data_IF_167303792024
#
_entry.id   IF_167303792024
#
_cell.length_a   1.000
_cell.length_b   1.000
_cell.length_c   1.000
_cell.angle_alpha   90.00
_cell.angle_beta   90.00
_cell.angle_gamma   90.00
#
_symmetry.space_group_name_H-M   'P 1'
#
loop_
_entity.id
_entity.type
_entity.pdbx_description
1 polymer ?
#
# COMPACT_ATOMS: atom_id res chain seq x y z
N UNK A 1 16.67 -1.89 19.26
CA UNK A 1 15.45 -3.13 20.03
C UNK A 1 14.11 -3.80 18.79
N UNK A 2 14.93 -5.18 18.77
CA UNK A 2 13.95 -6.31 18.18
C UNK A 2 12.58 -6.16 18.66
N UNK A 3 11.72 -5.64 17.90
CA UNK A 3 10.04 -6.03 18.03
C UNK A 3 10.00 -7.14 17.74
N UNK A 4 9.63 -8.27 18.60
CA UNK A 4 9.28 -9.46 18.77
C UNK A 4 7.77 -8.93 17.64
N UNK A 5 7.86 -9.72 16.75
CA UNK A 5 6.18 -9.38 15.73
C UNK A 5 5.68 -10.69 16.09
N UNK A 6 4.62 -9.75 17.12
CA UNK A 6 3.27 -10.23 17.83
C UNK A 6 2.24 -10.93 16.54
N UNK A 7 1.83 -12.42 16.74
CA UNK A 7 1.17 -13.01 15.72
C UNK A 7 -0.37 -12.65 16.28
N UNK A 8 -1.02 -12.59 15.21
CA UNK A 8 -2.65 -12.37 15.41
C UNK A 8 -3.14 -13.48 15.42
N UNK A 9 -2.20 -14.66 15.37
CA UNK A 9 -3.40 -15.89 15.17
C UNK A 9 -2.21 -17.35 15.39
N UNK A 10 -2.35 -17.52 16.10
CA UNK A 10 -1.51 -19.49 16.86
C UNK A 10 -1.33 -20.28 15.95
N UNK A 11 -2.73 -20.40 14.85
CA UNK A 11 -2.69 -21.61 13.97
C UNK A 11 -1.99 -21.47 12.62
N UNK A 12 -1.26 -22.21 11.88
CA UNK A 12 -0.89 -21.48 10.64
C UNK A 12 -2.72 -22.10 9.55
N UNK A 13 -2.14 -21.23 8.64
CA UNK A 13 -3.76 -20.84 7.75
C UNK A 13 -3.46 -21.12 6.75
N UNK A 14 -4.32 -21.24 5.49
CA UNK A 14 -4.23 -21.68 4.21
C UNK A 14 -4.08 -20.32 3.70
N UNK A 15 -3.33 -19.63 2.86
CA UNK A 15 -3.66 -18.55 2.22
C UNK A 15 -3.90 -18.94 0.41
N UNK A 16 -5.15 -17.86 0.46
CA UNK A 16 -5.28 -18.48 -0.90
C UNK A 16 -5.16 -16.79 -1.62
N UNK A 17 -4.84 -16.65 -3.01
CA UNK A 17 -4.68 -15.80 -3.87
C UNK A 17 -5.95 -15.84 -4.51
N UNK A 18 -6.65 -14.28 -4.28
CA UNK A 18 -8.09 -13.84 -5.10
C UNK A 18 -7.74 -12.92 -5.89
N UNK A 19 -8.56 -12.55 -7.22
CA UNK A 19 -8.56 -11.51 -8.26
C UNK A 19 -9.84 -10.96 -7.73
N UNK A 20 -10.19 -9.47 -7.61
CA UNK A 20 -11.28 -8.85 -7.00
C UNK A 20 -11.17 -7.95 -8.13
N UNK A 21 -12.51 -7.22 -8.73
CA UNK A 21 -12.72 -6.33 -9.59
C UNK A 21 -13.47 -5.63 -9.11
N UNK A 22 -12.89 -4.36 -9.19
CA UNK A 22 -13.78 -3.19 -8.09
C UNK A 22 -14.09 -1.78 -9.59
N UNK A 23 -15.22 -1.81 -9.72
CA UNK A 23 -15.60 -0.83 -10.47
C UNK A 23 -15.34 0.73 -10.54
N UNK A 24 -14.79 1.42 -11.89
CA UNK A 24 -14.50 2.82 -11.56
C UNK A 24 -15.38 3.34 -10.89
N UNK A 25 -17.02 3.09 -11.20
CA UNK A 25 -17.86 4.07 -10.45
C UNK A 25 -17.85 3.95 -9.03
N UNK A 26 -17.66 2.81 -8.42
CA UNK A 26 -17.34 2.69 -6.75
C UNK A 26 -16.31 3.49 -6.66
N UNK A 27 -15.10 3.29 -7.39
CA UNK A 27 -14.17 4.10 -6.26
C UNK A 27 -13.84 5.55 -7.02
N UNK A 28 -14.34 6.25 -8.19
CA UNK A 28 -15.20 7.96 -8.10
C UNK A 28 -16.04 8.18 -6.87
N UNK A 29 -16.80 7.25 -6.69
CA UNK A 29 -18.00 7.39 -5.79
C UNK A 29 -17.44 7.87 -4.13
N UNK A 30 -16.56 7.15 -3.68
CA UNK A 30 -16.22 6.83 -3.10
C UNK A 30 -14.71 7.90 -2.51
N UNK A 31 -14.15 8.40 -3.87
CA UNK A 31 -13.04 9.54 -4.13
C UNK A 31 -14.24 11.09 -3.77
N UNK A 32 -15.46 11.02 -4.49
CA UNK A 32 -16.25 12.36 -4.45
C UNK A 32 -16.90 12.48 -2.58
N UNK A 33 -17.00 11.30 -2.43
CA UNK A 33 -17.34 12.06 -1.04
C UNK A 33 -17.01 12.04 -0.20
N UNK A 34 -15.52 11.72 -0.56
CA UNK A 34 -14.11 12.02 0.62
C UNK A 34 -13.17 12.96 0.17
N UNK A 35 -13.58 13.71 -0.95
CA UNK A 35 -12.90 15.37 -1.53
C UNK A 35 -13.04 15.86 -0.12
N UNK A 36 -11.64 16.40 0.49
CA UNK A 36 -12.01 17.71 1.22
C UNK A 36 -12.88 18.57 0.67
N UNK A 37 -13.01 19.57 2.08
CA UNK A 37 -14.52 20.55 1.91
C UNK A 37 -13.52 21.64 1.53
N UNK A 38 -12.71 21.51 2.40
CA UNK A 38 -11.08 23.30 2.15
C UNK A 38 -9.92 22.45 1.49
N UNK A 39 -9.02 23.43 1.44
CA UNK A 39 -7.76 23.55 0.42
C UNK A 39 -6.92 22.43 0.69
N UNK A 40 -7.32 21.00 0.73
CA UNK A 40 -6.54 20.53 1.12
C UNK A 40 -6.25 19.66 -0.31
N UNK A 41 -5.02 18.57 -0.34
CA UNK A 41 -5.00 18.05 -1.00
C UNK A 41 -6.16 16.80 -1.80
N UNK A 42 -6.24 17.00 -3.32
CA UNK A 42 -7.51 16.59 -3.84
C UNK A 42 -7.50 14.69 -3.45
N UNK A 43 -8.18 13.93 -3.29
CA UNK A 43 -8.51 12.56 -2.98
C UNK A 43 -8.17 11.98 -4.46
N UNK A 44 -7.20 11.10 -4.60
CA UNK A 44 -6.96 10.76 -5.62
C UNK A 44 -7.50 9.16 -5.84
N UNK A 45 -7.92 8.64 -6.98
CA UNK A 45 -8.62 7.15 -7.18
C UNK A 45 -7.92 6.20 -7.00
N UNK A 46 -6.14 5.80 -6.21
CA UNK A 46 -5.29 5.67 -5.53
C UNK A 46 -6.20 5.21 -4.46
N UNK A 47 -5.57 6.47 -3.70
CA UNK A 47 -6.32 6.79 -1.84
C UNK A 47 -7.56 6.20 -1.60
N UNK A 48 -8.61 6.77 -2.39
CA UNK A 48 -9.89 6.28 -2.20
C UNK A 48 -9.99 4.39 -2.48
N UNK A 49 -9.25 3.95 -3.13
CA UNK A 49 -9.60 2.69 -3.50
C UNK A 49 -8.46 2.00 -2.52
N UNK A 50 -7.12 2.33 -2.07
CA UNK A 50 -6.78 1.51 -0.75
C UNK A 50 -7.35 2.21 0.54
N UNK A 51 -7.92 2.95 0.75
CA UNK A 51 -9.50 3.12 1.55
C UNK A 51 -10.13 2.15 1.60
N UNK A 52 -10.51 1.81 0.74
CA UNK A 52 -11.96 1.15 0.26
C UNK A 52 -10.96 -0.59 0.92
N UNK A 53 -10.13 -0.71 0.40
CA UNK A 53 -9.40 -2.33 0.55
C UNK A 53 -9.10 -2.44 2.00
N UNK A 54 -8.41 -1.33 2.65
CA UNK A 54 -8.26 -1.60 3.56
C UNK A 54 -9.23 -1.48 5.07
N UNK A 55 -10.45 -0.50 4.66
CA UNK A 55 -11.85 -0.59 5.44
C UNK A 55 -12.11 -1.95 5.41
N UNK A 56 -12.12 -3.19 4.65
CA UNK A 56 -12.75 -4.34 4.28
C UNK A 56 -11.82 -5.20 4.61
N UNK A 57 -10.46 -5.05 5.06
CA UNK A 57 -9.66 -5.95 5.10
C UNK A 57 -9.75 -5.75 6.88
N UNK A 58 -9.71 -4.88 7.50
CA UNK A 58 -10.09 -4.18 8.74
C UNK A 58 -11.59 -5.08 9.63
N UNK A 59 -12.47 -4.82 8.75
CA UNK A 59 -13.71 -5.58 8.88
C UNK A 59 -13.55 -7.25 9.05
N UNK A 60 -12.94 -7.64 8.25
CA UNK A 60 -12.70 -8.52 8.17
C UNK A 60 -12.35 -9.70 8.88
N UNK A 61 -11.64 -8.85 9.79
CA UNK A 61 -10.26 -9.15 10.53
C UNK A 61 -10.76 -9.00 11.81
N UNK A 62 -12.12 -7.91 12.12
CA UNK A 62 -12.65 -7.51 13.42
C UNK A 62 -12.64 -8.17 14.29
N UNK A 63 -13.31 -9.59 14.43
CA UNK A 63 -13.26 -10.28 15.73
C UNK A 63 -11.76 -10.66 16.58
N UNK A 64 -10.87 -10.52 15.70
CA UNK A 64 -9.55 -10.97 15.62
C UNK A 64 -8.85 -9.33 16.91
N UNK A 65 -9.59 -8.48 16.45
CA UNK A 65 -8.77 -6.90 16.32
C UNK A 65 -9.69 -6.63 17.95
N UNK A 66 -10.75 -6.75 18.02
CA UNK A 66 -11.86 -6.80 19.40
C UNK A 66 -11.94 -7.54 20.49
N UNK A 67 -10.52 -8.32 19.83
CA UNK A 67 -11.27 -9.97 21.29
C UNK A 67 -10.44 -8.83 22.69
N UNK A 68 -10.52 -9.50 23.53
CA UNK A 68 -10.54 -8.57 25.32
C UNK A 68 -8.46 -8.63 25.64
N UNK A 69 -8.30 -10.07 24.92
CA UNK A 69 -6.80 -10.18 25.18
C UNK A 69 -5.78 -9.76 24.17
N UNK A 70 -6.22 -9.05 22.94
CA UNK A 70 -5.75 -8.55 21.76
C UNK A 70 -5.25 -7.41 22.54
N UNK A 71 -4.16 -6.65 22.43
CA UNK A 71 -3.61 -5.02 22.32
C UNK A 71 -3.64 -4.13 20.95
N UNK A 72 -4.05 -5.06 19.71
CA UNK A 72 -3.66 -4.80 18.42
C UNK A 72 -4.61 -3.19 18.12
N UNK A 73 -4.48 -2.28 18.56
CA UNK A 73 -5.15 -1.49 17.93
C UNK A 73 -4.75 -0.18 17.26
N UNK A 74 -3.65 -0.63 16.36
CA UNK A 74 -2.82 -0.15 15.35
C UNK A 74 -2.59 -0.73 13.65
N UNK A 75 -4.24 -1.20 13.20
CA UNK A 75 -3.85 -1.23 11.56
C UNK A 75 -2.93 -0.70 11.43
N UNK A 76 -2.24 -0.87 10.23
CA UNK A 76 -1.30 -0.13 9.60
C UNK A 76 -1.23 -0.37 7.87
N UNK A 77 -1.29 0.32 6.85
CA UNK A 77 -1.54 0.18 5.79
C UNK A 77 0.06 0.98 5.30
N UNK A 78 1.10 -0.01 4.86
CA UNK A 78 2.10 0.39 4.05
C UNK A 78 2.08 0.74 2.81
N UNK A 79 2.45 1.81 2.08
CA UNK A 79 1.42 2.65 0.65
C UNK A 79 3.39 2.40 0.18
N UNK A 80 3.33 1.99 -0.56
CA UNK A 80 4.41 1.93 -1.56
C UNK A 80 4.41 3.08 -2.62
N UNK A 81 5.73 3.87 -2.90
CA UNK A 81 5.18 5.15 -3.46
C UNK A 81 6.42 4.80 -4.83
N UNK A 82 6.71 5.43 -5.78
CA UNK A 82 7.63 5.64 -7.10
C UNK A 82 8.41 6.82 -6.79
N UNK A 83 9.71 6.67 -6.21
CA UNK A 83 10.80 7.82 -5.91
C UNK A 83 11.03 9.02 -7.50
N UNK A 84 11.04 8.11 -8.44
CA UNK A 84 11.15 8.52 -9.92
C UNK A 84 10.41 9.99 -10.09
N UNK A 85 9.20 9.75 -9.31
CA UNK A 85 8.15 10.97 -9.21
C UNK A 85 9.30 12.32 -9.94
N UNK A 86 9.34 13.28 -10.66
CA UNK A 86 10.55 14.37 -11.30
C UNK A 86 10.75 15.44 -10.01
N UNK A 87 9.24 15.63 -8.74
CA UNK A 87 9.46 16.47 -7.94
C UNK A 87 10.24 15.93 -7.02
N UNK A 88 10.20 14.45 -6.59
CA UNK A 88 10.79 13.82 -5.36
C UNK A 88 12.55 14.35 -5.63
N UNK A 89 13.28 13.97 -6.62
CA UNK A 89 14.74 13.44 -6.96
C UNK A 89 15.43 14.61 -8.01
N UNK A 90 14.45 15.79 -7.76
CA UNK A 90 15.10 16.95 -9.02
C UNK A 90 17.19 17.57 -8.71
N UNK A 91 17.14 17.17 -7.70
CA UNK A 91 18.64 17.11 -7.02
C UNK A 91 19.89 16.05 -7.31
N UNK A 92 19.13 14.89 -7.96
CA UNK A 92 19.30 13.60 -8.24
C UNK A 92 19.55 13.32 -9.81
N UNK A 93 20.87 13.92 -10.22
CA UNK A 93 21.27 13.92 -11.87
C UNK A 93 21.05 12.49 -12.50
N UNK A 94 19.48 11.68 -12.49
CA UNK A 94 19.45 10.94 -12.77
C UNK A 94 18.90 11.32 -14.53
N UNK A 95 19.90 11.57 -15.45
CA UNK A 95 19.68 11.80 -17.07
C UNK A 95 17.99 11.31 -17.24
N UNK A 96 16.99 10.51 -17.24
CA UNK A 96 16.19 9.95 -17.20
C UNK A 96 15.69 9.62 -15.84
N UNK A 97 14.91 9.81 -14.94
CA UNK A 97 13.98 9.53 -13.89
C UNK A 97 13.37 7.84 -14.27
N UNK A 98 12.50 8.18 -15.57
CA UNK A 98 11.31 7.82 -15.84
C UNK A 98 12.05 6.41 -16.73
N UNK A 99 13.02 6.41 -17.29
CA UNK A 99 14.00 5.32 -18.02
C UNK A 99 14.80 4.96 -16.97
N UNK A 100 14.78 4.73 -15.64
CA UNK A 100 15.54 4.40 -14.62
C UNK A 100 14.57 2.83 -14.29
N UNK A 101 15.80 1.86 -14.84
CA UNK A 101 15.18 0.13 -14.55
C UNK A 101 15.22 -0.79 -13.45
N UNK A 102 15.86 0.25 -12.58
CA UNK A 102 16.22 -0.29 -11.49
C UNK A 102 15.02 0.17 -9.94
N UNK A 103 15.06 -0.81 -8.85
CA UNK A 103 14.32 -0.49 -7.83
C UNK A 103 14.36 1.14 -7.07
N UNK A 104 13.63 1.97 -7.10
CA UNK A 104 13.57 3.31 -6.25
C UNK A 104 12.54 3.23 -6.18
N UNK A 105 12.02 2.82 -5.16
CA UNK A 105 10.63 2.53 -4.12
C UNK A 105 10.71 2.71 -2.82
N UNK A 106 10.25 3.51 -2.13
CA UNK A 106 9.89 3.61 -0.39
C UNK A 106 8.25 3.46 -0.47
N UNK A 107 8.45 3.01 1.50
CA UNK A 107 7.05 2.77 1.67
C UNK A 107 6.85 3.93 2.95
N UNK A 108 6.13 4.54 2.73
CA UNK A 108 5.11 5.35 3.65
C UNK A 108 4.43 4.46 4.91
N UNK A 109 4.37 4.73 6.07
CA UNK A 109 3.42 3.90 6.80
C UNK A 109 1.91 4.93 7.02
N UNK A 110 0.71 4.84 6.88
CA UNK A 110 -0.44 5.15 7.56
C UNK A 110 -1.01 4.06 8.71
N UNK A 111 -1.13 4.87 9.99
CA UNK A 111 -1.66 3.93 10.87
C UNK A 111 -3.20 4.47 11.54
N UNK A 112 -4.15 3.83 11.59
CA UNK A 112 -5.07 4.10 12.20
C UNK A 112 -5.00 3.55 13.69
N UNK A 113 -5.63 4.39 14.55
CA UNK A 113 -6.10 4.22 15.56
C UNK A 113 -7.21 3.57 16.14
N UNK A 114 -7.61 2.35 16.78
CA UNK A 114 -8.50 1.47 16.75
C UNK A 114 -9.19 1.62 18.23
N UNK A 115 -10.47 2.02 18.53
CA UNK A 115 -11.16 2.44 20.04
C UNK A 115 -12.11 0.65 19.82
N UNK A 116 -11.61 -0.71 20.31
CA UNK A 116 -12.45 -1.26 19.76
C UNK A 116 -13.93 -1.13 20.08
N UNK A 117 -14.35 -0.68 21.49
CA UNK A 117 -15.35 -1.35 22.38
C UNK A 117 -17.11 -0.11 21.72
N UNK A 118 -16.74 0.67 21.18
CA UNK A 118 -17.79 1.43 21.36
C UNK A 118 -18.28 1.92 19.26
N UNK A 119 -17.02 2.19 18.80
CA UNK A 119 -16.87 2.31 17.29
C UNK A 119 -16.37 2.58 16.46
N UNK A 120 -15.85 0.96 16.74
CA UNK A 120 -15.29 -0.10 15.71
C UNK A 120 -15.98 0.60 14.03
N UNK A 121 -16.99 0.35 14.06
CA UNK A 121 -17.88 0.53 12.72
C UNK A 121 -17.95 2.04 12.12
N UNK A 122 -17.75 2.97 13.29
CA UNK A 122 -17.44 4.32 12.91
C UNK A 122 -16.17 4.59 12.33
N UNK A 123 -15.52 4.06 12.85
CA UNK A 123 -13.96 4.64 12.70
C UNK A 123 -13.55 3.50 11.12
N UNK A 124 -13.85 2.40 10.75
CA UNK A 124 -13.30 1.87 9.53
C UNK A 124 -13.97 2.13 8.54
N UNK A 125 -14.53 3.16 7.78
CA UNK A 125 -14.86 3.69 6.81
C UNK A 125 -14.29 4.29 5.72
N UNK A 126 -14.10 4.05 4.18
CA UNK A 126 -12.73 5.13 3.77
C UNK A 126 -13.40 6.61 4.23
N UNK A 127 -14.37 7.12 4.32
CA UNK A 127 -14.46 8.62 4.47
C UNK A 127 -13.11 8.54 6.36
N UNK A 128 -13.08 7.94 6.72
CA UNK A 128 -12.00 8.13 8.01
C UNK A 128 -10.70 7.81 7.44
N UNK A 129 -10.52 6.66 6.61
CA UNK A 129 -9.21 6.25 6.50
C UNK A 129 -8.52 6.77 5.09
N UNK A 130 -9.34 7.49 4.16
CA UNK A 130 -8.92 8.51 2.86
C UNK A 130 -7.72 9.79 3.79
N UNK A 131 -8.10 10.43 4.81
CA UNK A 131 -7.08 11.52 5.13
C UNK A 131 -6.29 10.93 5.87
N UNK A 132 -6.03 9.52 6.39
CA UNK A 132 -4.73 8.89 7.25
C UNK A 132 -3.75 8.71 6.29
N UNK A 133 -4.47 7.59 4.87
CA UNK A 133 -3.23 7.22 3.61
C UNK A 133 -2.84 8.75 3.33
N UNK A 134 -3.98 9.71 2.73
CA UNK A 134 -3.19 10.93 2.15
C UNK A 134 -2.47 11.51 2.75
N UNK A 135 -2.49 12.04 4.17
CA UNK A 135 -1.21 12.63 5.38
C UNK A 135 0.11 11.50 4.96
N UNK A 136 -0.27 10.15 5.21
CA UNK A 136 1.27 9.56 5.10
C UNK A 136 1.43 9.63 3.71
N UNK A 137 1.07 9.75 2.45
CA UNK A 137 1.58 10.11 1.10
C UNK A 137 2.11 11.98 1.08
N UNK A 138 1.35 12.60 1.96
CA UNK A 138 1.69 14.16 1.51
C UNK A 138 2.87 14.27 2.05
N UNK A 139 3.70 13.65 3.13
CA UNK A 139 4.76 13.96 3.64
C UNK A 139 5.81 13.17 2.91
N UNK A 140 5.46 12.74 1.62
CA UNK A 140 6.71 12.61 0.74
C UNK A 140 7.33 13.81 -0.15
N UNK A 141 8.24 14.54 0.25
CA UNK A 141 8.83 15.41 -0.15
C UNK A 141 9.88 15.03 -0.81
N UNK A 142 10.93 16.04 -1.41
CA UNK A 142 12.42 15.91 -1.69
C UNK A 142 12.91 15.56 -0.76
N UNK A 143 12.97 16.56 0.28
CA UNK A 143 13.37 16.03 1.78
C UNK A 143 13.55 15.08 3.15
N UNK A 144 12.20 14.48 2.45
CA UNK A 144 11.69 13.16 3.00
C UNK A 144 12.26 12.10 2.12
N UNK A 145 12.46 12.19 1.08
CA UNK A 145 13.44 11.25 -0.03
C UNK A 145 14.79 10.88 0.17
N UNK A 146 15.10 12.29 0.30
CA UNK A 146 16.59 11.91 0.01
C UNK A 146 16.80 11.69 1.84
N UNK A 147 16.09 11.69 3.22
CA UNK A 147 16.74 11.62 3.95
C UNK A 147 16.27 10.25 4.42
N UNK A 148 15.46 9.59 3.74
CA UNK A 148 15.54 8.37 3.65
C UNK A 148 16.28 7.64 3.00
N UNK A 149 16.13 7.74 1.67
CA UNK A 149 17.72 6.93 1.30
C UNK A 149 19.45 7.38 1.87
N UNK A 150 19.63 8.55 2.46
CA UNK A 150 20.63 8.95 3.37
C UNK A 150 20.73 7.83 4.41
N UNK A 151 19.37 7.81 5.28
CA UNK A 151 19.44 6.37 6.01
C UNK A 151 20.16 5.19 5.58
N UNK A 152 19.07 4.65 4.32
CA UNK A 152 19.54 3.94 3.82
C UNK A 152 21.52 3.25 3.50
N UNK A 153 22.05 4.52 2.88
CA UNK A 153 23.49 4.76 2.91
C UNK A 153 24.21 4.58 4.03
N UNK A 154 23.51 5.45 4.90
CA UNK A 154 24.55 5.32 6.72
C UNK A 154 24.36 4.70 7.59
N UNK A 155 23.08 3.62 7.62
CA UNK A 155 22.38 2.94 8.56
C UNK A 155 23.45 1.25 8.38
N UNK A 156 23.74 1.00 9.41
CA UNK A 156 24.43 -0.75 9.36
C UNK A 156 22.84 -1.21 8.91
N UNK A 157 23.18 -2.14 7.60
CA UNK A 157 22.07 -2.96 7.11
C UNK A 157 21.17 -4.08 8.51
N UNK A 158 22.18 -4.43 9.12
CA UNK A 158 21.33 -5.33 10.53
C UNK A 158 20.63 -4.31 10.81
N UNK A 159 20.60 -3.23 11.58
CA UNK A 159 19.76 -2.10 12.31
C UNK A 159 18.92 -1.80 11.20
N UNK A 160 18.62 -1.73 9.81
CA UNK A 160 17.86 -0.95 9.16
C UNK A 160 16.43 -2.11 9.08
N UNK A 161 15.11 -1.92 9.89
CA UNK A 161 13.89 -2.24 9.82
C UNK A 161 13.43 -2.74 8.49
N UNK A 162 13.46 -4.04 7.56
CA UNK A 162 12.85 -3.93 6.82
C UNK A 162 11.45 -4.36 6.08
N UNK A 163 11.17 -4.01 7.63
CA UNK A 163 9.20 -4.12 7.20
C UNK A 163 8.76 -2.90 7.70
N UNK A 164 7.88 -2.27 7.77
CA UNK A 164 7.37 -1.15 8.12
C UNK A 164 5.81 -1.87 8.89
N UNK A 165 5.54 -2.97 8.19
CA UNK A 165 3.92 -3.47 8.97
C UNK A 165 4.74 -4.43 10.29
N UNK A 166 4.55 -4.32 10.81
CA UNK A 166 4.38 -4.98 12.38
C UNK A 166 4.13 -6.23 12.39
N UNK A 167 2.94 -6.91 12.03
CA UNK A 167 2.07 -7.96 11.76
C UNK A 167 2.05 -9.16 11.12
N UNK A 168 3.00 -9.73 10.65
CA UNK A 168 2.86 -10.98 9.70
C UNK A 168 1.29 -11.84 10.49
N UNK A 169 0.66 -11.49 8.95
CA UNK A 169 -0.65 -12.53 8.91
C UNK A 169 -1.80 -11.45 10.19
N UNK A 170 -0.97 -10.33 10.81
CA UNK A 170 -2.10 -9.00 11.96
C UNK A 170 -2.94 -8.20 10.18
N UNK A 171 -3.18 -7.41 11.04
CA UNK A 171 -4.21 -6.08 9.91
C UNK A 171 -3.36 -5.68 9.30
N UNK A 172 -2.08 -5.89 9.60
CA UNK A 172 -1.51 -4.84 8.40
C UNK A 172 -1.80 -5.31 6.98
N UNK A 173 -1.39 -4.47 6.21
CA UNK A 173 -1.89 -4.28 4.71
C UNK A 173 -0.83 -3.89 4.01
N UNK A 174 -0.09 -4.26 2.55
CA UNK A 174 0.99 -3.70 1.55
C UNK A 174 0.16 -3.41 0.43
N UNK A 175 0.17 -2.40 0.05
CA UNK A 175 -0.30 -2.16 -0.96
C UNK A 175 0.96 -1.47 -1.88
N UNK A 176 0.73 -2.10 -3.26
CA UNK A 176 1.62 -1.98 -4.38
C UNK A 176 0.51 -1.49 -5.66
N UNK A 177 0.39 -0.70 -6.74
CA UNK A 177 0.25 -0.13 -7.51
C UNK A 177 0.68 -0.11 -8.81
N UNK A 178 0.55 -1.18 -9.64
CA UNK A 178 0.63 -1.10 -11.11
C UNK A 178 0.19 -0.42 -12.07
N UNK A 179 -0.47 0.43 -11.53
CA UNK A 179 -1.88 1.30 -12.45
C UNK A 179 -1.16 1.86 -13.47
N UNK A 180 0.12 2.48 -13.38
CA UNK A 180 0.81 3.08 -14.00
C UNK A 180 2.29 2.72 -14.54
N UNK A 181 1.93 1.33 -14.71
CA UNK A 181 3.58 0.44 -15.64
C UNK A 181 3.61 0.57 -16.65
N UNK A 182 2.81 0.96 -17.73
CA UNK A 182 2.68 1.06 -19.27
C UNK A 182 2.74 0.26 -19.63
N UNK A 183 1.92 -1.38 -19.15
CA UNK A 183 1.67 -2.55 -20.26
C UNK A 183 0.32 -2.35 -20.70
N UNK A 184 -0.32 -1.24 -20.82
CA UNK A 184 -1.33 -0.72 -21.61
C UNK A 184 -1.13 -0.12 -22.61
N UNK A 185 0.27 0.30 -23.57
CA UNK A 185 0.68 0.37 -24.46
C UNK A 185 0.27 -0.50 -25.77
N UNK A 186 0.23 0.28 -26.80
CA UNK A 186 -0.11 -0.39 -28.42
C UNK A 186 1.16 -1.65 -28.49
N UNK A 187 1.10 -2.94 -28.77
CA UNK A 187 2.27 -3.66 -29.10
C UNK A 187 2.60 -4.23 -30.53
N UNK A 188 3.29 -4.17 -31.07
CA UNK A 188 3.30 -4.24 -32.40
C UNK A 188 4.01 -6.05 -32.91
N UNK A 189 3.25 -6.86 -32.29
CA UNK A 189 3.80 -7.85 -32.03
C UNK A 189 3.93 -8.35 -33.82
N UNK A 190 4.84 -9.12 -34.40
CA UNK A 190 4.90 -9.85 -35.56
C UNK A 190 4.07 -10.53 -36.14
N UNK A 191 3.87 -10.07 -36.80
CA UNK A 191 2.65 -11.05 -37.40
C UNK A 191 1.21 -10.49 -37.54
N UNK A 192 0.74 -9.54 -36.83
CA UNK A 192 -0.58 -9.27 -36.47
C UNK A 192 -0.58 -7.92 -37.34
N UNK A 193 -1.65 -7.85 -38.20
CA UNK A 193 -1.71 -7.05 -39.14
C UNK A 193 -2.15 -5.39 -38.58
N UNK A 194 -1.93 -5.33 -37.71
CA UNK A 194 -2.63 -3.83 -36.32
C UNK A 194 -1.88 -4.12 -35.36
N UNK A 195 -0.97 -2.88 -34.97
CA UNK A 195 -1.33 -2.64 -33.44
C UNK A 195 -2.42 -3.65 -32.39
N UNK A 196 -2.06 -3.90 -31.39
CA UNK A 196 -3.21 -4.51 -30.46
C UNK A 196 -2.73 -4.13 -29.25
N UNK A 197 -4.23 -3.67 -28.33
CA UNK A 197 -3.66 -3.59 -27.03
C UNK A 197 -3.92 -4.83 -26.05
N UNK A 198 -3.88 -5.25 -25.25
CA UNK A 198 -4.01 -6.24 -24.44
C UNK A 198 -5.50 -5.90 -23.81
N UNK A 199 -6.53 -7.24 -24.03
CA UNK A 199 -7.74 -7.35 -23.70
C UNK A 199 -7.64 -7.33 -22.19
N UNK A 200 -6.63 -7.85 -21.40
CA UNK A 200 -6.75 -8.10 -19.64
C UNK A 200 -4.81 -7.91 -19.88
N UNK A 201 -4.34 -7.16 -18.18
CA UNK A 201 -3.09 -7.26 -17.98
C UNK A 201 -3.68 -8.29 -16.43
N UNK A 202 -2.76 -8.97 -16.44
CA UNK A 202 -2.98 -9.50 -14.70
C UNK A 202 -1.54 -10.22 -14.64
N UNK A 203 -1.39 -9.96 -13.12
CA UNK A 203 -0.43 -10.76 -12.45
C UNK A 203 -0.21 -12.09 -12.87
N UNK A 204 0.51 -13.13 -12.96
CA UNK A 204 -0.03 -14.70 -12.20
C UNK A 204 -0.26 -14.96 -11.22
N UNK A 205 -1.21 -15.94 -11.00
CA UNK A 205 -1.27 -16.31 -9.22
C UNK A 205 -0.46 -16.88 -8.98
N UNK A 206 0.19 -15.88 -7.89
CA UNK A 206 1.43 -17.29 -7.55
C UNK A 206 1.01 -17.92 -6.10
N UNK A 207 1.11 -19.36 -6.13
CA UNK A 207 0.55 -19.63 -4.95
C UNK A 207 1.76 -19.62 -4.17
N UNK A 208 1.70 -18.32 -3.50
CA UNK A 208 2.71 -17.57 -2.19
C UNK A 208 2.59 -18.74 -1.31
N UNK A 209 4.18 -19.48 -1.03
CA UNK A 209 4.33 -19.68 0.50
C UNK A 209 3.95 -18.83 1.62
N UNK A 210 2.69 -18.95 2.06
CA UNK A 210 2.59 -18.71 3.14
C UNK A 210 2.86 -19.60 3.93
N UNK A 211 4.47 -19.56 4.52
CA UNK A 211 4.90 -20.03 5.74
C UNK A 211 5.72 -21.01 5.11
N UNK A 212 7.35 -21.03 4.72
CA UNK A 212 8.29 -21.02 4.21
C UNK A 212 9.43 -20.37 4.29
N UNK A 213 9.80 -20.08 5.49
CA UNK A 213 11.33 -19.60 5.79
C UNK A 213 11.81 -20.51 7.12
N UNK A 214 11.40 -21.56 6.98
CA UNK A 214 13.04 -22.28 8.30
C UNK A 214 13.77 -22.56 7.10
N UNK A 215 15.19 -21.40 7.38
CA UNK A 215 16.55 -21.86 7.26
C UNK A 215 16.95 -20.72 8.05
#
# INVERSE_FOLDING_TARGET
MKRQSEKLRDNPQEVVTKLFRISSSSVIEIKDNTQPKDKGRPTTAFVALAALIWAKVIQARKLLLVSEEQKHTRPTLAVVADLRNHHLLEDIHLESPKDYLGNLVYTTPATLHLYPKANFESQVKPKTLVPVISKSIGIMDKDWAKSQLSQICWRDYEKTPHARCLFPNGPDLYITTWRDMGADDEWSIPGISSPIKATAIRRLAWKGEGYHRLA
#
